data_IF_437092853469
#
_entry.id   IF_437092853469
#
_cell.length_a   1.000
_cell.length_b   1.000
_cell.length_c   1.000
_cell.angle_alpha   90.00
_cell.angle_beta   90.00
_cell.angle_gamma   90.00
#
_symmetry.space_group_name_H-M   'P 1'
#
loop_
_entity.id
_entity.type
_entity.pdbx_description
1 polymer ?
#
# COMPACT_ATOMS: atom_id res chain seq x y z
N UNK A 1 5.21 -11.49 17.16
CA UNK A 1 6.37 -11.84 16.46
C UNK A 1 6.38 -10.76 15.38
N UNK A 2 7.70 -10.37 14.83
CA UNK A 2 7.65 -9.02 13.63
C UNK A 2 7.10 -9.76 12.85
N UNK A 3 6.32 -9.13 11.91
CA UNK A 3 5.92 -9.28 10.39
C UNK A 3 6.61 -8.57 9.60
N UNK A 4 6.85 -9.31 8.18
CA UNK A 4 7.68 -8.63 7.17
C UNK A 4 7.01 -6.83 6.92
N UNK A 5 5.93 -6.56 7.15
CA UNK A 5 5.53 -5.28 7.11
C UNK A 5 6.17 -4.08 8.24
N UNK A 6 5.73 -4.86 9.72
CA UNK A 6 6.94 -4.78 10.77
C UNK A 6 8.53 -4.20 10.34
N UNK A 7 9.01 -5.05 9.79
CA UNK A 7 10.41 -5.31 9.44
C UNK A 7 10.59 -3.74 8.29
N UNK A 8 10.04 -4.02 7.79
CA UNK A 8 9.75 -2.81 6.83
C UNK A 8 9.69 -1.07 7.58
N UNK A 9 8.38 -0.94 8.40
CA UNK A 9 8.24 -0.16 9.17
C UNK A 9 9.67 0.32 9.65
N UNK A 10 10.29 -0.58 10.74
CA UNK A 10 11.05 -0.38 10.77
C UNK A 10 12.52 -0.36 10.46
N UNK A 11 12.59 -0.37 9.18
CA UNK A 11 13.90 -0.11 8.41
C UNK A 11 14.71 -1.21 8.37
N UNK A 12 14.59 -2.57 9.24
CA UNK A 12 15.37 -3.57 8.98
C UNK A 12 15.33 -4.21 7.59
N UNK A 13 14.55 -4.13 6.87
CA UNK A 13 14.76 -5.10 5.08
C UNK A 13 14.38 -3.72 4.64
N UNK A 14 14.96 -3.00 3.72
CA UNK A 14 14.16 -2.18 2.37
C UNK A 14 13.10 -2.09 2.47
N UNK A 15 11.96 -0.79 1.88
CA UNK A 15 10.70 -0.92 1.20
C UNK A 15 10.36 0.52 0.89
N UNK A 16 9.83 0.75 -0.15
CA UNK A 16 9.43 1.79 -0.92
C UNK A 16 8.77 2.68 0.29
N UNK A 17 8.71 3.38 1.31
CA UNK A 17 8.26 3.82 1.76
C UNK A 17 7.17 5.22 1.14
N UNK A 18 6.12 5.59 1.11
CA UNK A 18 5.33 6.96 0.17
C UNK A 18 4.75 7.76 1.48
N UNK A 19 4.55 7.24 2.57
CA UNK A 19 3.72 7.98 3.57
C UNK A 19 3.74 7.59 4.63
N UNK A 20 3.55 8.36 5.85
CA UNK A 20 3.34 7.35 7.39
C UNK A 20 3.24 8.52 8.23
N UNK A 21 2.73 8.15 9.07
CA UNK A 21 2.07 9.14 10.55
C UNK A 21 2.35 8.07 11.53
N UNK A 22 1.65 8.57 12.76
CA UNK A 22 2.24 8.04 14.06
C UNK A 22 1.55 6.32 14.43
N UNK A 23 0.36 5.89 13.13
CA UNK A 23 -0.31 5.30 13.69
C UNK A 23 0.02 4.53 12.21
N UNK A 24 0.03 4.60 10.99
CA UNK A 24 0.36 4.12 9.61
C UNK A 24 1.10 4.51 9.21
N UNK A 25 1.57 3.80 7.88
CA UNK A 25 2.61 3.56 7.30
C UNK A 25 2.00 3.13 6.01
N UNK A 26 2.48 3.72 4.65
CA UNK A 26 2.05 3.31 3.38
C UNK A 26 3.57 2.92 2.69
N UNK A 27 3.25 1.97 1.54
CA UNK A 27 4.96 1.62 1.27
C UNK A 27 4.30 1.20 -0.23
N UNK A 28 4.55 0.55 -1.19
CA UNK A 28 4.79 0.20 -2.68
C UNK A 28 4.90 -1.43 -2.56
N UNK A 29 3.96 -2.42 -3.18
CA UNK A 29 4.05 -3.68 -3.38
C UNK A 29 5.04 -3.74 -4.05
N UNK A 30 5.94 -5.04 -3.60
CA UNK A 30 7.31 -5.35 -3.81
C UNK A 30 6.98 -6.05 -5.06
N UNK A 31 6.05 -6.64 -5.47
CA UNK A 31 5.34 -7.56 -6.54
C UNK A 31 4.06 -6.94 -7.08
N UNK A 32 3.78 -5.63 -7.58
CA UNK A 32 2.59 -5.04 -8.02
C UNK A 32 1.89 -5.80 -8.82
N UNK A 33 0.39 -5.19 -8.80
CA UNK A 33 -0.33 -5.97 -9.58
C UNK A 33 -0.58 -4.69 -11.03
N UNK A 34 0.05 -3.37 -10.58
CA UNK A 34 0.42 -2.27 -11.27
C UNK A 34 1.63 -1.35 -10.47
N UNK A 35 2.39 -0.71 -11.25
CA UNK A 35 3.51 0.18 -10.60
C UNK A 35 2.62 1.05 -10.34
N UNK A 36 2.71 1.32 -8.55
CA UNK A 36 1.83 2.11 -8.04
C UNK A 36 1.13 1.67 -6.98
N UNK A 37 0.90 0.13 -7.10
CA UNK A 37 0.23 -1.05 -5.67
C UNK A 37 0.62 -0.53 -4.91
N UNK A 38 0.17 0.42 -4.04
CA UNK A 38 1.04 0.68 -2.86
C UNK A 38 -0.35 0.16 -1.50
N UNK A 39 0.78 -0.43 -0.35
CA UNK A 39 -0.14 -1.24 1.05
C UNK A 39 0.06 -0.05 1.84
N UNK A 40 -1.35 0.13 2.67
CA UNK A 40 -1.42 0.87 3.66
C UNK A 40 -1.24 -0.32 5.18
N UNK A 41 -0.82 0.04 5.93
CA UNK A 41 -0.63 -0.74 7.13
C UNK A 41 -0.93 -0.11 8.35
N UNK A 42 -1.91 -0.34 9.62
CA UNK A 42 -1.14 -0.08 10.71
C UNK A 42 0.26 -0.24 11.41
N UNK A 43 0.76 0.78 12.46
CA UNK A 43 2.07 -0.14 12.62
C UNK A 43 1.96 -0.55 13.93
N UNK A 44 0.50 -0.73 14.41
CA UNK A 44 0.86 -1.93 15.23
C UNK A 44 0.26 -3.39 14.56
N UNK A 45 0.68 -4.55 15.03
CA UNK A 45 0.47 -5.81 14.38
C UNK A 45 -0.60 -6.33 14.84
N UNK A 46 -2.03 -5.83 13.82
CA UNK A 46 -3.13 -6.56 13.74
C UNK A 46 -3.26 -7.57 12.43
N UNK A 47 -3.54 -8.66 12.53
CA UNK A 47 -3.57 -9.88 11.29
C UNK A 47 -4.81 -8.80 10.85
N UNK A 48 -6.15 -9.10 11.43
CA UNK A 48 -7.60 -8.82 10.63
C UNK A 48 -7.93 -7.41 10.69
N UNK A 49 -8.24 -6.72 9.79
CA UNK A 49 -8.48 -5.11 9.42
C UNK A 49 -10.04 -4.87 10.67
N UNK A 50 -10.38 -5.87 10.28
CA UNK A 50 -11.89 -5.35 11.23
C UNK A 50 -11.71 -5.50 12.57
N UNK A 51 -10.41 -6.19 13.11
CA UNK A 51 -10.32 -6.13 14.49
C UNK A 51 -9.79 -4.87 15.03
N UNK A 52 -9.53 -3.90 14.35
CA UNK A 52 -9.14 -2.30 14.52
C UNK A 52 -10.64 -1.74 15.07
N UNK A 53 -9.65 -1.21 16.05
CA UNK A 53 -11.30 -0.33 16.79
C UNK A 53 -11.81 0.62 15.86
N UNK A 54 -13.14 1.08 15.53
CA UNK A 54 -14.07 2.43 14.90
C UNK A 54 -12.98 3.25 14.61
N UNK A 55 -12.68 3.87 15.26
CA UNK A 55 -11.99 4.91 15.35
C UNK A 55 -10.61 4.70 15.05
N UNK A 56 -9.47 3.69 14.80
CA UNK A 56 -8.80 3.43 14.52
C UNK A 56 -8.89 3.55 12.69
N UNK A 57 -9.98 2.37 12.71
CA UNK A 57 -10.03 2.26 11.28
C UNK A 57 -10.27 3.56 10.15
N UNK A 58 -11.42 4.16 11.01
CA UNK A 58 -11.71 4.81 10.20
C UNK A 58 -10.22 6.41 10.23
N UNK A 59 -9.15 6.36 10.96
CA UNK A 59 -8.28 7.43 11.12
C UNK A 59 -7.67 6.58 9.41
N UNK A 60 -7.31 5.38 9.39
CA UNK A 60 -6.21 4.86 8.73
C UNK A 60 -7.52 5.18 7.22
N UNK A 61 -8.66 5.10 7.20
CA UNK A 61 -9.14 5.15 5.81
C UNK A 61 -8.71 6.67 5.28
N UNK A 62 -9.06 7.53 6.17
CA UNK A 62 -8.45 8.96 6.10
C UNK A 62 -7.14 8.99 5.64
N UNK A 63 -6.24 8.52 6.00
CA UNK A 63 -4.97 7.78 5.64
C UNK A 63 -4.90 7.52 4.02
N UNK A 64 -5.66 6.47 4.17
CA UNK A 64 -5.42 5.86 2.46
C UNK A 64 -6.21 6.44 1.65
N UNK A 65 -7.05 7.18 1.49
CA UNK A 65 -7.40 8.69 1.01
C UNK A 65 -6.36 9.77 0.69
N UNK A 66 -5.69 9.76 1.69
CA UNK A 66 -4.16 10.76 1.34
C UNK A 66 -3.69 10.32 -0.20
N UNK A 67 -3.16 8.98 0.62
CA UNK A 67 -2.44 8.14 -0.14
C UNK A 67 -2.60 8.05 -1.56
N UNK A 68 -3.86 7.59 -1.86
CA UNK A 68 -4.72 7.49 -2.69
C UNK A 68 -4.54 8.48 -3.88
N UNK A 69 -5.48 9.78 -3.45
CA UNK A 69 -4.36 11.29 -3.88
C UNK A 69 -3.57 11.49 -4.88
N UNK A 70 -2.28 10.98 -3.62
CA UNK A 70 -0.68 10.99 -4.62
C UNK A 70 -0.11 10.13 -5.31
N UNK A 71 -1.24 8.42 -5.44
CA UNK A 71 -1.03 7.88 -6.11
C UNK A 71 -1.57 8.00 -7.57
N UNK A 72 -3.14 8.92 -7.54
CA UNK A 72 -3.97 9.29 -8.66
C UNK A 72 -3.07 10.54 -9.46
N UNK A 73 -2.50 10.99 -8.50
CA UNK A 73 -1.59 12.47 -9.15
C UNK A 73 -0.70 11.62 -10.05
N UNK A 74 0.34 10.81 -9.38
CA UNK A 74 1.56 10.68 -9.63
C UNK A 74 1.41 9.29 -11.10
N UNK A 75 0.23 8.73 -11.24
CA UNK A 75 -0.31 7.99 -12.27
C UNK A 75 -1.12 8.35 -13.36
N UNK A 76 -1.88 9.47 -13.19
CA UNK A 76 -2.52 9.71 -14.06
C UNK A 76 -3.62 8.88 -14.35
N UNK A 77 -3.85 7.75 -12.86
CA UNK A 77 -4.78 6.47 -13.40
C UNK A 77 -6.30 7.18 -13.30
N UNK A 78 -7.09 6.49 -13.98
CA UNK A 78 -8.58 7.04 -13.81
C UNK A 78 -9.42 6.86 -12.67
N UNK A 79 -9.11 6.15 -11.90
CA UNK A 79 -9.17 5.97 -10.27
C UNK A 79 -8.37 4.88 -9.80
N UNK A 80 -8.89 5.06 -8.01
CA UNK A 80 -7.80 4.34 -7.16
C UNK A 80 -8.51 3.18 -6.90
N UNK A 81 -8.20 1.60 -6.63
CA UNK A 81 -9.01 0.74 -6.71
C UNK A 81 -8.08 0.14 -4.93
N UNK A 82 -9.40 -0.37 -4.14
CA UNK A 82 -9.10 -0.49 -2.64
C UNK A 82 -9.41 -2.05 -2.44
N UNK A 83 -9.00 -2.73 -1.88
CA UNK A 83 -9.07 -4.30 -1.61
C UNK A 83 -8.51 -4.28 -0.36
N UNK A 84 -9.08 -5.59 0.26
CA UNK A 84 -8.27 -5.82 1.63
C UNK A 84 -8.47 -7.53 1.64
N UNK A 85 -7.93 -8.22 1.63
CA UNK A 85 -7.53 -9.64 1.55
C UNK A 85 -7.12 -10.34 2.50
N UNK A 86 -5.04 -10.18 2.66
CA UNK A 86 -4.45 -10.09 3.79
C UNK A 86 -4.53 -11.42 4.33
N UNK A 87 -4.69 -12.72 3.30
CA UNK A 87 -4.40 -14.01 3.67
C UNK A 87 -2.83 -14.51 3.79
N UNK A 88 -2.11 -14.29 3.14
CA UNK A 88 -0.38 -14.69 2.94
C UNK A 88 0.27 -13.86 4.29
N UNK A 89 -0.03 -12.46 4.32
CA UNK A 89 0.97 -11.66 5.52
C UNK A 89 -0.60 -11.48 6.79
N UNK A 90 0.63 -11.98 7.43
CA UNK A 90 -0.57 -11.73 9.54
C UNK A 90 -0.16 -10.63 9.57
N UNK A 91 -0.85 -9.63 8.79
CA UNK A 91 -0.54 -8.25 9.20
C UNK A 91 -1.38 -7.39 8.29
N UNK A 92 -2.19 -6.93 8.97
CA UNK A 92 -3.90 -5.98 8.37
C UNK A 92 -3.43 -5.35 7.41
N UNK A 93 -3.75 -5.39 6.06
CA UNK A 93 -3.32 -4.02 4.83
C UNK A 93 -4.61 -3.77 3.96
N UNK A 94 -4.46 -2.58 3.64
CA UNK A 94 -5.19 -2.31 2.42
C UNK A 94 -4.26 -1.95 1.25
N UNK A 95 -4.99 -2.78 -0.07
CA UNK A 95 -4.19 -2.65 -1.01
C UNK A 95 -4.90 -1.34 -1.84
N UNK A 96 -4.09 -0.61 -2.45
CA UNK A 96 -4.31 0.69 -3.11
C UNK A 96 -3.82 0.52 -4.47
N UNK A 97 -4.55 0.23 -5.37
CA UNK A 97 -4.18 0.10 -6.84
C UNK A 97 -4.41 1.09 -8.23
N UNK A 98 -3.54 1.49 -8.40
CA UNK A 98 -3.91 2.40 -9.84
C UNK A 98 -4.73 1.89 -11.12
N UNK A 99 -6.26 2.17 -10.81
CA UNK A 99 -7.39 1.26 -12.08
C UNK A 99 -7.57 2.18 -13.32
N UNK A 100 -7.52 1.63 -14.31
CA UNK A 100 -8.09 2.22 -15.92
C UNK A 100 -9.54 1.06 -15.90
N UNK A 101 -9.12 -0.25 -15.51
CA UNK A 101 -10.28 -0.93 -16.10
C UNK A 101 -10.07 -2.18 -14.59
N UNK A 102 -11.15 -2.85 -14.38
CA UNK A 102 -11.80 -3.56 -13.63
C UNK A 102 -10.57 -4.78 -13.43
N UNK A 103 -10.00 -5.48 -14.62
CA UNK A 103 -9.11 -6.31 -14.73
C UNK A 103 -7.52 -5.97 -13.61
N UNK A 104 -7.40 -4.53 -13.84
CA UNK A 104 -6.20 -4.21 -13.29
C UNK A 104 -6.16 -4.31 -12.06
N UNK A 105 -6.69 -5.32 -11.06
CA UNK A 105 -7.52 -5.45 -9.76
C UNK A 105 -6.73 -7.08 -9.18
N UNK A 106 -6.56 -7.69 -10.63
CA UNK A 106 -6.33 -9.09 -10.37
C UNK A 106 -5.15 -9.39 -10.21
N UNK A 107 -5.34 -9.89 -8.76
CA UNK A 107 -4.15 -9.92 -8.24
C UNK A 107 -3.27 -11.47 -8.20
N UNK A 108 -4.20 -12.50 -9.23
CA UNK A 108 -3.20 -13.15 -9.60
C UNK A 108 -2.22 -13.17 -10.64
N UNK A 109 -2.31 -11.60 -11.12
CA UNK A 109 -1.05 -11.59 -12.24
C UNK A 109 -0.23 -10.25 -11.76
N UNK A 110 0.60 -10.55 -10.79
CA UNK A 110 1.63 -9.93 -9.82
C UNK A 110 2.82 -9.79 -10.97
N UNK A 111 3.23 -8.48 -11.37
CA UNK A 111 4.68 -8.23 -11.90
C UNK A 111 5.65 -8.70 -10.97
N UNK A 112 6.15 -10.00 -10.69
CA UNK A 112 7.19 -10.95 -10.70
C UNK A 112 8.62 -10.37 -10.33
N UNK A 113 9.15 -9.82 -11.39
CA UNK A 113 10.18 -8.87 -11.23
C UNK A 113 10.41 -7.77 -11.97
N UNK A 114 9.70 -6.53 -11.07
CA UNK A 114 9.74 -5.32 -11.32
C UNK A 114 10.44 -4.45 -11.58
N UNK A 115 10.83 -3.64 -12.58
CA UNK A 115 11.71 -2.54 -13.00
C UNK A 115 12.12 -1.66 -11.51
N UNK A 116 13.41 -1.68 -11.25
CA UNK A 116 13.82 -1.02 -9.99
C UNK A 116 13.72 0.45 -9.96
N UNK A 117 14.24 0.55 -11.13
CA UNK A 117 13.63 2.31 -12.18
C UNK A 117 12.38 2.89 -12.16
N UNK A 118 11.53 2.04 -12.06
CA UNK A 118 10.23 2.63 -12.08
C UNK A 118 9.95 2.26 -10.90
N UNK A 119 10.55 1.80 -10.30
CA UNK A 119 9.67 1.31 -8.31
C UNK A 119 10.17 2.43 -8.23
N UNK A 120 11.33 3.18 -8.02
CA UNK A 120 12.02 4.38 -7.47
C UNK A 120 11.03 5.87 -8.19
N UNK A 121 11.11 5.72 -9.44
CA UNK A 121 10.54 6.85 -10.06
C UNK A 121 8.87 6.84 -9.55
N UNK A 122 8.55 5.62 -9.39
CA UNK A 122 6.96 5.81 -8.71
C UNK A 122 6.92 6.23 -7.23
N UNK A 123 7.88 5.87 -6.40
CA UNK A 123 7.88 6.15 -5.03
C UNK A 123 8.18 7.59 -5.30
N UNK A 124 9.24 8.23 -6.02
CA UNK A 124 9.23 9.65 -6.18
C UNK A 124 8.50 10.56 -6.34
N UNK A 125 7.32 10.00 -7.19
CA UNK A 125 6.06 10.42 -7.67
C UNK A 125 5.03 10.64 -6.38
N UNK A 126 4.66 9.93 -6.01
CA UNK A 126 3.87 9.44 -5.36
C UNK A 126 4.32 10.46 -3.95
N UNK A 127 5.41 10.83 -3.23
CA UNK A 127 5.71 11.00 -2.37
C UNK A 127 6.11 12.71 -2.38
N UNK A 128 5.85 13.16 -3.78
CA UNK A 128 5.86 14.42 -4.35
C UNK A 128 4.36 14.93 -4.47
N UNK A 129 3.65 14.35 -4.03
CA UNK A 129 2.23 14.84 -3.82
C UNK A 129 1.76 14.54 -2.63
#
# INVERSE_FOLDING_TARGET
>A
MATIFTKIIQGEIPGYIVAENEEFCAFLDAFPVQYGHTLVVPKREEDYLFELTDEELGRMMVFAKKVAAGIQKATGCRKVGMAVIGLEVPHAHIHLVPITQERDMDFNHKISEPEKAKMVEMLEKIKSN
#
